data_IF_668166631181
#
_entry.id   IF_668166631181
#
_cell.length_a   1.000
_cell.length_b   1.000
_cell.length_c   1.000
_cell.angle_alpha   90.00
_cell.angle_beta   90.00
_cell.angle_gamma   90.00
#
_symmetry.space_group_name_H-M   'P 1'
#
loop_
_entity.id
_entity.type
_entity.pdbx_description
1 polymer ?
#
# COMPACT_ATOMS: atom_id res chain seq x y z
N UNK A 1 2.05 3.78 8.39
CA UNK A 1 1.88 2.73 9.26
C UNK A 1 3.29 2.17 8.87
N UNK A 2 3.87 2.09 7.76
CA UNK A 2 5.43 2.26 7.50
C UNK A 2 6.46 2.99 8.27
N UNK A 3 5.68 4.17 8.23
CA UNK A 3 6.56 4.95 9.26
C UNK A 3 6.54 5.06 10.05
N UNK A 4 5.55 4.59 10.22
CA UNK A 4 4.85 4.96 11.99
C UNK A 4 5.03 4.00 12.83
N UNK A 5 4.69 2.64 12.71
CA UNK A 5 4.51 1.56 12.96
C UNK A 5 5.16 0.33 12.60
N UNK A 6 6.29 0.45 12.20
CA UNK A 6 6.64 -0.85 11.28
C UNK A 6 6.77 -2.14 11.87
N UNK A 7 7.69 -1.93 13.22
CA UNK A 7 7.46 -3.29 14.15
C UNK A 7 6.01 -4.16 14.16
N UNK A 8 5.29 -3.36 14.29
CA UNK A 8 3.67 -3.67 14.23
C UNK A 8 3.15 -3.92 13.21
N UNK A 9 3.53 -3.52 12.37
CA UNK A 9 2.95 -4.01 10.87
C UNK A 9 4.00 -5.31 10.58
N UNK A 10 4.94 -5.68 11.12
CA UNK A 10 5.67 -6.66 10.70
C UNK A 10 5.13 -7.42 11.41
N UNK A 11 4.92 -7.48 12.42
CA UNK A 11 4.39 -8.73 13.23
C UNK A 11 2.67 -8.96 12.66
N UNK A 12 2.34 -8.25 12.22
CA UNK A 12 0.37 -8.37 11.67
C UNK A 12 1.35 -9.22 10.57
N UNK A 13 2.10 -8.85 9.36
CA UNK A 13 2.23 -9.60 8.68
C UNK A 13 2.56 -11.14 8.49
N UNK A 14 3.62 -11.22 9.78
CA UNK A 14 4.13 -12.62 10.28
C UNK A 14 3.09 -13.61 10.37
N UNK A 15 1.90 -13.14 10.75
CA UNK A 15 0.51 -14.12 11.44
C UNK A 15 -0.30 -14.47 9.80
N UNK A 16 0.04 -13.60 8.89
CA UNK A 16 -0.60 -13.83 7.26
C UNK A 16 -0.22 -15.29 6.33
N UNK A 17 -1.07 -16.12 6.14
CA UNK A 17 -0.85 -17.18 5.28
C UNK A 17 -0.83 -17.31 4.08
N UNK A 18 -0.01 -18.47 3.74
CA UNK A 18 0.37 -18.22 2.01
C UNK A 18 -0.78 -19.29 1.30
N UNK A 19 -1.71 -19.17 1.59
CA UNK A 19 -2.64 -20.01 1.17
C UNK A 19 -3.82 -19.39 0.46
N UNK A 20 -4.40 -20.43 -0.67
CA UNK A 20 -5.44 -19.68 -1.07
C UNK A 20 -6.72 -19.43 -0.55
N UNK A 21 -7.15 -19.62 0.55
CA UNK A 21 -8.43 -19.86 0.93
C UNK A 21 -8.50 -18.53 2.44
N UNK A 22 -7.00 -18.50 2.87
CA UNK A 22 -6.56 -17.33 3.49
C UNK A 22 -6.21 -15.88 2.53
N UNK A 23 -5.82 -16.00 0.97
CA UNK A 23 -6.20 -14.94 0.59
C UNK A 23 -7.05 -14.49 0.09
N UNK A 24 -8.10 -15.58 -0.52
CA UNK A 24 -9.41 -14.77 -0.47
C UNK A 24 -10.25 -14.66 0.53
N UNK A 25 -9.89 -14.98 1.75
CA UNK A 25 -10.31 -14.54 2.91
C UNK A 25 -9.95 -12.47 3.21
N UNK A 26 -8.78 -12.45 2.88
CA UNK A 26 -8.46 -11.10 3.13
C UNK A 26 -8.64 -10.50 1.75
N UNK A 27 -8.64 -11.02 0.63
CA UNK A 27 -9.46 -9.91 -0.58
C UNK A 27 -10.63 -9.90 -0.44
N UNK A 28 -11.45 -10.67 0.33
CA UNK A 28 -12.92 -10.16 0.26
C UNK A 28 -13.14 -9.09 1.53
N UNK A 29 -12.73 -8.94 2.05
CA UNK A 29 -12.78 -7.48 3.10
C UNK A 29 -13.38 -6.31 2.65
N UNK A 30 -12.68 -6.15 1.36
CA UNK A 30 -13.47 -4.83 1.10
C UNK A 30 -14.63 -4.69 0.08
N UNK A 31 -15.39 -5.81 0.44
CA UNK A 31 -16.33 -6.33 -0.16
C UNK A 31 -17.47 -5.96 0.99
N UNK A 32 -17.03 -6.32 2.03
CA UNK A 32 -17.95 -6.43 3.31
C UNK A 32 -17.78 -5.01 4.07
N UNK A 33 -18.89 -4.72 5.14
CA UNK A 33 -18.80 -3.59 5.96
C UNK A 33 -17.01 -3.71 6.99
N UNK A 34 -16.34 -5.12 7.06
CA UNK A 34 -15.46 -5.32 7.54
C UNK A 34 -14.08 -4.45 7.34
N UNK A 35 -14.09 -4.00 6.29
CA UNK A 35 -13.09 -3.17 5.84
C UNK A 35 -12.73 -1.80 6.80
N UNK A 36 -13.72 -1.32 7.47
CA UNK A 36 -14.29 -0.34 8.34
C UNK A 36 -13.72 -0.71 9.57
N UNK A 37 -13.75 -1.69 10.27
CA UNK A 37 -13.65 -2.04 11.48
C UNK A 37 -12.07 -2.40 11.59
N UNK A 38 -11.19 -2.52 10.15
CA UNK A 38 -9.75 -2.87 10.27
C UNK A 38 -9.20 -1.35 10.89
N UNK A 39 -8.07 -1.76 11.98
CA UNK A 39 -7.65 -0.74 12.15
C UNK A 39 -6.15 -0.30 11.24
N UNK A 40 -5.60 0.57 10.98
CA UNK A 40 -4.62 1.67 10.14
C UNK A 40 -3.44 0.02 10.12
N UNK A 41 -3.16 -0.42 11.04
CA UNK A 41 -2.22 -1.81 10.77
C UNK A 41 -2.59 -2.97 9.79
N UNK A 42 -3.78 -3.12 10.22
CA UNK A 42 -4.42 -4.47 9.38
C UNK A 42 -4.84 -3.68 7.51
N UNK A 43 -5.25 -2.56 7.64
CA UNK A 43 -5.15 -2.39 6.23
C UNK A 43 -4.10 -2.27 5.52
N UNK A 44 -3.09 -1.70 6.25
CA UNK A 44 -1.91 -1.86 5.47
C UNK A 44 -1.09 -3.07 5.58
N UNK A 45 -1.69 -4.08 6.38
CA UNK A 45 -1.16 -5.43 6.20
C UNK A 45 -1.67 -6.05 4.94
N UNK A 46 -2.68 -5.96 5.25
CA UNK A 46 -3.98 -6.31 4.01
C UNK A 46 -3.21 -6.07 2.54
N UNK A 47 -3.05 -4.46 2.03
CA UNK A 47 -1.90 -4.44 1.24
C UNK A 47 -1.05 -4.98 0.15
N UNK A 48 0.20 -4.48 1.47
CA UNK A 48 1.43 -5.26 1.67
C UNK A 48 1.15 -6.99 0.82
N UNK A 49 0.38 -7.57 1.85
CA UNK A 49 -0.38 -9.33 1.46
C UNK A 49 -0.41 -9.33 0.24
N UNK A 50 -1.49 -8.73 -0.17
CA UNK A 50 -1.86 -8.98 -1.71
C UNK A 50 -1.43 -8.61 -2.12
N UNK A 51 -0.75 -7.24 -2.17
CA UNK A 51 0.62 -7.41 -3.64
C UNK A 51 1.48 -8.11 -3.45
N UNK A 52 1.94 -8.78 -2.38
CA UNK A 52 2.65 -9.87 -2.67
C UNK A 52 2.13 -11.51 -2.88
N UNK A 53 1.08 -11.67 -2.55
CA UNK A 53 0.66 -13.06 -2.77
C UNK A 53 -0.26 -13.07 -4.28
N UNK A 54 -0.73 -11.68 -4.60
CA UNK A 54 -1.48 -12.32 -6.15
C UNK A 54 -0.59 -12.07 -7.23
N UNK A 55 -1.32 -12.58 -8.13
CA UNK A 55 -0.82 -12.41 -9.63
C UNK A 55 0.03 -11.63 -10.21
N UNK A 56 1.20 -11.74 -10.36
CA UNK A 56 2.22 -10.62 -11.11
C UNK A 56 2.49 -9.70 -9.81
N UNK A 57 1.64 -9.56 -8.57
CA UNK A 57 1.86 -8.65 -7.79
C UNK A 57 1.29 -7.35 -8.11
N UNK A 58 -0.02 -7.39 -9.33
CA UNK A 58 -0.48 -6.13 -9.72
C UNK A 58 -2.12 -5.62 -8.58
N UNK A 59 -1.74 -4.89 -8.21
CA UNK A 59 -2.88 -4.34 -7.74
C UNK A 59 -3.80 -3.68 -8.49
N UNK A 60 -4.92 -4.14 -8.68
CA UNK A 60 -6.24 -3.95 -10.11
C UNK A 60 -7.49 -3.86 -8.86
N UNK A 61 -8.13 -3.22 -8.97
CA UNK A 61 -9.33 -3.09 -8.62
C UNK A 61 -10.84 -3.15 -10.08
N UNK A 62 -11.93 -3.90 -9.38
CA UNK A 62 -13.36 -3.88 -10.61
C UNK A 62 -13.48 -2.23 -10.49
N UNK A 63 -14.59 -2.06 -11.45
CA UNK A 63 -15.56 -1.26 -11.84
C UNK A 63 -16.24 -0.32 -10.47
N UNK A 64 -15.91 -1.87 -9.19
CA UNK A 64 -17.00 -0.60 -7.92
C UNK A 64 -15.88 -0.85 -6.96
N UNK A 65 -14.32 -0.67 -7.33
CA UNK A 65 -13.56 -0.16 -6.26
C UNK A 65 -12.39 -1.52 -5.24
N UNK A 66 -12.93 -2.20 -5.49
CA UNK A 66 -12.58 -3.87 -5.01
C UNK A 66 -11.18 -4.23 -5.48
N UNK A 67 -10.45 -4.87 -4.60
CA UNK A 67 -9.77 -6.02 -5.56
C UNK A 67 -9.96 -7.32 -6.27
N UNK A 68 -9.56 -7.20 -7.31
CA UNK A 68 -9.82 -8.47 -8.54
C UNK A 68 -9.16 -9.03 -9.02
N UNK A 69 -7.52 -9.17 -8.31
CA UNK A 69 -6.45 -10.06 -9.04
C UNK A 69 -6.39 -11.40 -8.04
N UNK A 70 -6.35 -12.19 -8.84
CA UNK A 70 -6.21 -13.73 -8.41
C UNK A 70 -5.11 -14.01 -7.28
N UNK A 71 -4.82 -15.06 -6.63
CA UNK A 71 -4.18 -15.26 -5.61
C UNK A 71 -3.02 -16.03 -6.83
N UNK A 72 -1.87 -16.08 -6.84
CA UNK A 72 -0.36 -15.36 -7.77
C UNK A 72 0.12 -17.14 -7.52
N UNK A 73 -0.42 -17.88 -6.54
CA UNK A 73 0.19 -19.56 -6.56
C UNK A 73 2.29 -19.38 -6.14
N UNK A 74 2.59 -18.68 -5.31
CA UNK A 74 3.83 -18.35 -5.08
C UNK A 74 4.13 -19.66 -3.95
N UNK A 75 5.28 -20.21 -4.14
CA UNK A 75 5.49 -21.26 -3.23
C UNK A 75 5.98 -20.77 -2.29
N UNK A 76 7.26 -19.84 -2.28
CA UNK A 76 7.37 -19.00 -1.14
C UNK A 76 7.56 -17.64 -0.92
N UNK A 77 6.79 -16.73 -1.00
CA UNK A 77 6.93 -15.01 -1.00
C UNK A 77 7.01 -14.76 0.24
N UNK A 78 8.15 -13.55 0.12
CA UNK A 78 8.01 -13.11 0.69
C UNK A 78 7.15 -11.74 1.45
N UNK A 79 6.80 -12.51 2.70
CA UNK A 79 5.30 -11.69 2.70
C UNK A 79 5.89 -10.64 3.90
N UNK A 80 6.31 -10.99 4.94
CA UNK A 80 6.71 -10.14 6.02
C UNK A 80 8.23 -9.98 5.57
N UNK A 81 8.27 -8.87 4.73
CA UNK A 81 10.31 -8.30 4.35
C UNK A 81 10.52 -7.62 5.55
N UNK A 82 10.87 -8.00 6.52
CA UNK A 82 10.90 -6.76 7.88
C UNK A 82 12.61 -6.11 7.41
N UNK A 83 13.75 -6.37 6.99
CA UNK A 83 14.67 -5.32 6.84
C UNK A 83 14.14 -4.62 5.34
N UNK A 84 13.44 -4.64 4.68
CA UNK A 84 13.00 -3.94 3.65
C UNK A 84 11.63 -2.80 4.08
N UNK A 85 11.31 -3.42 5.16
CA UNK A 85 9.81 -2.76 5.45
C UNK A 85 10.88 -1.45 7.04
N UNK A 86 11.46 -2.02 7.47
CA UNK A 86 12.13 -1.75 8.45
C UNK A 86 13.59 0.20 7.68
N UNK A 87 14.13 -0.24 7.07
CA UNK A 87 14.90 1.01 5.85
C UNK A 87 13.70 1.58 5.52
N UNK A 88 13.02 1.42 4.80
CA UNK A 88 11.53 2.04 4.24
C UNK A 88 11.14 2.78 5.15
N UNK A 89 10.90 2.88 6.23
CA UNK A 89 10.31 3.11 7.76
C UNK A 89 11.69 4.55 8.07
N UNK A 90 13.03 3.63 8.34
CA UNK A 90 13.80 4.69 8.57
C UNK A 90 14.08 6.13 7.46
N UNK A 91 14.11 5.53 6.58
CA UNK A 91 14.21 6.24 5.45
C UNK A 91 13.15 7.53 5.70
N UNK A 92 11.85 7.21 5.60
CA UNK A 92 11.14 8.01 5.74
C UNK A 92 10.61 9.24 6.83
N UNK A 93 11.72 8.62 7.91
CA UNK A 93 11.51 9.27 9.42
C UNK A 93 12.92 10.31 9.00
N UNK A 94 14.12 9.74 8.39
CA UNK A 94 15.30 10.74 8.07
C UNK A 94 15.29 11.53 6.95
N UNK A 95 14.44 10.77 6.08
CA UNK A 95 14.49 12.32 5.18
C UNK A 95 13.28 13.12 5.16
N UNK A 96 13.56 14.00 4.07
CA UNK A 96 12.14 15.24 4.04
C UNK A 96 11.59 15.20 3.48
N UNK A 97 10.31 13.82 3.69
CA UNK A 97 9.48 12.91 2.57
C UNK A 97 7.74 13.39 3.72
N UNK A 98 7.05 14.38 2.84
CA UNK A 98 5.87 14.63 3.65
C UNK A 98 4.88 13.74 2.80
N UNK A 99 4.17 12.95 3.53
CA UNK A 99 3.44 11.87 2.47
C UNK A 99 1.86 12.63 2.75
N UNK A 100 0.78 13.05 1.55
CA UNK A 100 -0.37 13.69 1.34
C UNK A 100 -1.13 12.40 1.24
N UNK A 101 -2.61 12.74 1.64
CA UNK A 101 -3.16 11.88 0.72
C UNK A 101 -5.16 13.34 0.47
N UNK A 102 -5.62 13.45 -0.67
CA UNK A 102 -5.79 14.31 -1.55
C UNK A 102 -5.69 14.60 -3.25
N UNK A 103 -6.01 15.75 -3.12
CA UNK A 103 -6.36 15.94 -4.62
C UNK A 103 -4.82 16.65 -5.08
N UNK A 104 -4.13 15.92 -5.90
CA UNK A 104 -2.55 16.96 -5.91
C UNK A 104 -2.87 17.93 -6.55
N UNK A 105 -3.92 18.59 -7.22
CA UNK A 105 -3.80 19.88 -6.92
C UNK A 105 -3.37 20.64 -6.26
N UNK A 106 -3.62 20.59 -5.04
CA UNK A 106 -3.74 21.17 -3.82
C UNK A 106 -2.35 20.98 -3.28
N UNK A 107 -1.71 20.00 -3.57
CA UNK A 107 0.05 20.00 -3.44
C UNK A 107 0.28 20.86 -4.36
N UNK A 108 0.35 20.42 -5.57
CA UNK A 108 0.68 21.75 -6.62
C UNK A 108 0.99 23.44 -6.12
N UNK A 109 -0.26 23.59 -5.79
CA UNK A 109 -0.30 25.24 -5.49
C UNK A 109 0.35 25.29 -4.24
N UNK A 110 0.91 24.29 -3.42
CA UNK A 110 2.08 24.84 -2.31
C UNK A 110 3.67 24.22 -2.84
N UNK A 111 4.03 23.98 -4.33
CA UNK A 111 5.43 24.17 -4.31
C UNK A 111 6.34 25.16 -4.73
N UNK A 112 7.15 25.42 -4.61
CA UNK A 112 8.19 26.26 -4.99
C UNK A 112 7.99 26.22 -6.74
N UNK A 113 8.61 27.11 -7.09
CA UNK A 113 8.66 27.21 -8.52
C UNK A 113 9.76 26.58 -8.49
N UNK A 114 10.41 26.42 -8.14
CA UNK A 114 11.76 25.39 -8.60
C UNK A 114 12.09 23.93 -8.64
N UNK A 115 10.71 23.55 -8.49
CA UNK A 115 10.20 21.95 -7.97
C UNK A 115 10.58 20.88 -9.15
N UNK A 116 11.36 20.12 -8.67
CA UNK A 116 10.95 19.18 -9.62
C UNK A 116 9.42 18.53 -9.46
N UNK A 117 8.62 18.14 -10.34
CA UNK A 117 7.46 17.60 -9.86
C UNK A 117 7.68 15.84 -11.10
N UNK A 118 7.14 14.97 -10.74
CA UNK A 118 6.82 13.65 -10.92
C UNK A 118 5.58 13.69 -11.43
N UNK A 119 4.70 13.12 -12.08
CA UNK A 119 3.57 12.83 -11.78
C UNK A 119 3.05 11.29 -12.74
N UNK A 120 2.55 10.31 -11.49
CA UNK A 120 2.32 9.03 -12.29
C UNK A 120 0.93 8.81 -12.30
N UNK A 121 -0.32 9.70 -13.15
CA UNK A 121 -1.41 9.31 -12.95
C UNK A 121 -1.58 8.17 -13.48
N UNK A 122 -2.61 6.99 -12.87
CA UNK A 122 -3.55 5.77 -13.57
C UNK A 122 -3.68 5.82 -14.91
N UNK A 123 -4.31 5.28 -15.89
CA UNK A 123 -4.48 6.11 -17.11
C UNK A 123 -6.04 6.13 -17.31
N UNK A 124 -7.07 6.10 -16.12
CA UNK A 124 -8.33 6.07 -16.45
C UNK A 124 -8.62 6.82 -14.70
N UNK A 125 -9.69 7.52 -14.59
CA UNK A 125 -10.20 8.61 -13.56
C UNK A 125 -10.13 7.78 -12.39
N UNK A 126 -9.27 7.79 -11.52
CA UNK A 126 -8.48 7.68 -9.93
C UNK A 126 -8.33 8.91 -9.24
N UNK A 127 -8.10 8.16 -7.53
CA UNK A 127 -7.37 9.18 -7.43
C UNK A 127 -5.87 9.18 -7.58
N UNK A 128 -5.74 10.46 -7.62
CA UNK A 128 -4.00 10.16 -7.82
C UNK A 128 -3.14 10.15 -6.46
N UNK A 129 -2.29 9.27 -6.49
CA UNK A 129 -1.18 9.89 -5.22
C UNK A 129 0.10 10.47 -5.81
N UNK A 130 0.33 11.61 -5.18
CA UNK A 130 1.43 12.18 -5.86
C UNK A 130 2.81 12.26 -5.15
N UNK A 131 3.49 11.63 -5.69
CA UNK A 131 5.42 11.66 -4.88
C UNK A 131 5.94 12.92 -4.89
N UNK A 132 6.05 13.66 -4.25
CA UNK A 132 6.98 14.81 -4.23
C UNK A 132 8.19 14.51 -3.14
N UNK A 133 9.86 14.56 -4.47
CA UNK A 133 11.06 14.29 -3.56
C UNK A 133 11.47 16.09 -3.53
N UNK A 134 11.30 16.43 -2.55
CA UNK A 134 12.27 17.76 -2.64
C UNK A 134 13.41 17.64 -1.66
N UNK A 135 15.07 18.31 -2.36
CA UNK A 135 16.21 18.29 -2.09
C UNK A 135 16.10 18.79 -0.58
#
# INVERSE_FOLDING_TARGET
MVKQSPEKLVKELETYENTPEFFYSIRSLDQQPGLHALTDIQRAARIIYLNRTCFNGLYRVNSQGYFNTPFGQYKHPVIANKPVIMAVSEYLNTANVKIVCGDYSIVLKQLPSDAFVYLDPPSHHGNFIVHLLYP
#
